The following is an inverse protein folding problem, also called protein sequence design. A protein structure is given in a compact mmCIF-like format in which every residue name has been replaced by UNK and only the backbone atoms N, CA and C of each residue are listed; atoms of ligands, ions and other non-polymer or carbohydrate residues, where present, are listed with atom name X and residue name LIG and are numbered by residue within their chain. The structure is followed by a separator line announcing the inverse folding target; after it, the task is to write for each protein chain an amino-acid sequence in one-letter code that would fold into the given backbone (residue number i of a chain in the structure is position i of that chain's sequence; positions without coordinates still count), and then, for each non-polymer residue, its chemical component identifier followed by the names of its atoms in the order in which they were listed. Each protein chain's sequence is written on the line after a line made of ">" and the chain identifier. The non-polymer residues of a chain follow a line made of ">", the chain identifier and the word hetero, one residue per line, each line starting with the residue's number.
data_IF_538081297626
#
_entry.id   IF_538081297626
#
_cell.length_a   1.000
_cell.length_b   1.000
_cell.length_c   1.000
_cell.angle_alpha   90.00
_cell.angle_beta   90.00
_cell.angle_gamma   90.00
#
_symmetry.space_group_name_H-M   'P 1'
#
loop_
_entity.id
_entity.type
_entity.pdbx_description
1 polymer ?
#
# COMPACT_ATOMS: atom_id res chain seq x y z
N UNK A 1 -22.06 -13.54 51.05
CA UNK A 1 -22.81 -13.84 50.02
C UNK A 1 -22.10 -14.86 49.16
N UNK A 2 -22.64 -16.03 49.04
CA UNK A 2 -21.73 -16.88 48.35
C UNK A 2 -20.88 -16.75 46.58
N UNK A 3 -20.05 -17.05 46.56
CA UNK A 3 -18.98 -17.07 45.11
C UNK A 3 -19.34 -18.10 44.75
N UNK A 4 -20.09 -19.56 44.79
CA UNK A 4 -20.66 -20.87 44.85
C UNK A 4 -21.38 -20.35 43.58
N UNK A 5 -22.04 -20.37 42.99
CA UNK A 5 -23.41 -19.98 41.60
C UNK A 5 -22.17 -19.78 40.62
N UNK A 6 -21.94 -18.80 40.41
CA UNK A 6 -20.82 -18.43 38.93
C UNK A 6 -20.17 -18.99 38.46
N UNK A 7 -19.15 -20.40 39.83
CA UNK A 7 -18.31 -21.07 38.56
C UNK A 7 -18.90 -22.29 38.65
N UNK A 8 -20.95 -22.51 38.70
CA UNK A 8 -21.27 -23.96 38.34
C UNK A 8 -22.11 -23.91 37.06
N UNK A 9 -21.97 -22.72 36.74
CA UNK A 9 -22.94 -22.06 35.18
C UNK A 9 -21.53 -22.12 34.40
N UNK A 10 -20.39 -22.11 34.39
CA UNK A 10 -19.08 -21.74 33.26
C UNK A 10 -18.55 -23.13 33.27
N UNK A 11 -19.10 -24.02 34.27
CA UNK A 11 -18.46 -25.76 33.92
C UNK A 11 -19.60 -26.72 33.28
N UNK A 12 -20.76 -26.09 32.65
CA UNK A 12 -21.67 -26.75 31.95
C UNK A 12 -21.31 -26.70 30.46
N UNK A 13 -20.62 -25.34 30.06
CA UNK A 13 -20.52 -25.57 28.60
C UNK A 13 -19.15 -26.19 28.36
N UNK A 14 -18.21 -26.99 28.93
CA UNK A 14 -17.63 -27.90 29.14
C UNK A 14 -17.34 -29.43 29.14
N UNK A 15 -18.79 -29.97 28.77
CA UNK A 15 -18.29 -31.22 28.40
C UNK A 15 -18.39 -31.60 27.10
N UNK A 16 -17.37 -32.87 27.17
CA UNK A 16 -17.33 -33.64 25.98
C UNK A 16 -18.03 -34.63 26.17
N UNK A 17 -19.19 -34.83 25.50
CA UNK A 17 -19.89 -36.00 24.99
C UNK A 17 -18.77 -37.14 24.45
N UNK A 18 -18.41 -38.01 25.42
CA UNK A 18 -17.98 -39.22 24.78
C UNK A 18 -18.89 -40.36 24.73
N UNK A 19 -18.61 -41.22 24.05
CA UNK A 19 -19.79 -42.66 24.17
C UNK A 19 -20.93 -42.50 23.75
N UNK A 20 -20.96 -43.09 22.59
CA UNK A 20 -20.90 -44.59 22.38
C UNK A 20 -20.32 -45.05 20.59
N UNK A 21 -19.55 -46.31 21.12
CA UNK A 21 -19.16 -46.76 19.61
C UNK A 21 -20.17 -48.43 19.96
N UNK A 22 -21.04 -48.15 18.57
CA UNK A 22 -21.65 -49.65 17.80
C UNK A 22 -22.41 -49.16 16.41
N UNK A 23 -21.28 -49.32 15.48
CA UNK A 23 -21.62 -50.63 14.24
C UNK A 23 -21.15 -50.70 13.38
N UNK A 24 -20.22 -51.84 13.12
CA UNK A 24 -19.61 -51.82 11.73
C UNK A 24 -20.19 -52.01 10.59
N UNK A 25 -20.16 -51.16 9.83
CA UNK A 25 -20.95 -51.25 8.55
C UNK A 25 -20.32 -50.68 7.50
N UNK A 26 -19.90 -51.56 6.11
CA UNK A 26 -19.32 -51.27 5.60
C UNK A 26 -19.64 -50.34 4.37
N UNK A 27 -18.86 -49.24 3.79
CA UNK A 27 -18.89 -48.97 2.40
C UNK A 27 -17.96 -47.74 2.65
N UNK A 28 -16.87 -48.08 1.75
CA UNK A 28 -16.38 -46.78 1.46
C UNK A 28 -16.48 -45.63 0.46
N UNK A 29 -16.40 -44.68 0.04
CA UNK A 29 -16.16 -43.44 -1.12
C UNK A 29 -17.54 -42.74 -0.70
N UNK A 30 -17.35 -41.92 0.29
CA UNK A 30 -18.50 -40.14 0.23
C UNK A 30 -17.30 -39.29 0.77
N UNK A 31 -16.21 -38.90 0.48
CA UNK A 31 -15.47 -37.54 1.82
C UNK A 31 -16.02 -36.51 0.06
N UNK A 32 -16.49 -35.48 0.39
CA UNK A 32 -16.63 -34.15 -0.05
C UNK A 32 -18.08 -34.02 -1.23
N UNK A 33 -19.16 -34.10 -0.84
CA UNK A 33 -20.45 -33.95 -1.19
C UNK A 33 -21.33 -33.10 0.59
N UNK A 34 -21.66 -31.64 0.06
CA UNK A 34 -22.71 -31.03 0.69
C UNK A 34 -23.31 -31.28 2.03
N UNK A 35 -22.42 -30.41 2.76
CA UNK A 35 -23.05 -29.50 4.18
C UNK A 35 -22.64 -28.38 4.70
N UNK A 36 -22.08 -27.61 4.05
CA UNK A 36 -22.72 -26.23 4.76
C UNK A 36 -22.49 -25.10 3.32
N UNK A 37 -22.33 -24.60 2.93
CA UNK A 37 -22.02 -23.47 1.82
C UNK A 37 -22.25 -22.34 2.37
N UNK A 38 -23.27 -21.83 3.18
CA UNK A 38 -23.62 -21.17 4.14
C UNK A 38 -22.86 -21.07 4.76
N UNK A 39 -22.33 -21.83 5.21
CA UNK A 39 -20.83 -21.63 6.82
C UNK A 39 -19.88 -21.07 6.02
N UNK A 40 -19.02 -21.62 4.89
CA UNK A 40 -18.15 -21.31 4.01
C UNK A 40 -18.42 -19.74 3.52
N UNK A 41 -19.74 -19.37 3.24
CA UNK A 41 -20.00 -17.74 2.77
C UNK A 41 -20.03 -17.28 4.44
N UNK A 42 -20.39 -17.31 5.07
CA UNK A 42 -20.51 -16.70 6.42
C UNK A 42 -18.93 -16.43 6.84
N UNK A 43 -17.75 -17.66 6.73
CA UNK A 43 -16.61 -17.39 7.61
C UNK A 43 -15.94 -16.62 6.01
N UNK A 44 -16.32 -16.59 4.64
CA UNK A 44 -15.46 -15.61 3.94
C UNK A 44 -16.22 -14.32 3.90
N UNK A 45 -17.27 -14.14 4.46
CA UNK A 45 -17.83 -12.94 4.62
C UNK A 45 -16.89 -12.15 5.81
N UNK A 46 -17.21 -13.02 6.91
CA UNK A 46 -16.55 -12.93 8.07
C UNK A 46 -15.13 -12.21 7.88
N UNK A 47 -14.21 -12.70 6.94
CA UNK A 47 -13.20 -12.93 6.51
C UNK A 47 -12.81 -11.32 5.54
N UNK A 48 -13.39 -10.94 4.75
CA UNK A 48 -13.80 -9.90 4.22
C UNK A 48 -14.49 -8.94 5.03
N UNK A 49 -14.69 -9.06 5.98
CA UNK A 49 -15.54 -7.79 7.06
C UNK A 49 -14.35 -7.22 7.83
N UNK A 50 -13.18 -8.14 8.07
CA UNK A 50 -12.18 -7.69 9.38
C UNK A 50 -11.72 -6.90 8.31
N UNK A 51 -11.56 -5.88 8.32
CA UNK A 51 -11.03 -4.58 7.63
C UNK A 51 -9.81 -4.17 8.53
N UNK A 52 -8.64 -4.70 8.91
CA UNK A 52 -7.78 -3.47 9.48
C UNK A 52 -7.35 -2.26 8.86
N UNK A 53 -8.14 -0.98 9.40
CA UNK A 53 -7.61 0.22 8.58
C UNK A 53 -5.44 0.07 9.34
N UNK A 54 -4.79 -0.22 8.34
CA UNK A 54 -4.03 0.03 8.33
C UNK A 54 -3.55 1.46 7.86
N UNK A 55 -2.85 2.43 9.16
CA UNK A 55 -2.82 3.64 8.13
C UNK A 55 -1.59 3.86 8.09
N UNK A 56 -1.25 3.79 6.61
CA UNK A 56 0.27 3.57 6.17
C UNK A 56 0.54 5.01 5.58
N UNK A 57 1.44 5.61 6.30
CA UNK A 57 2.19 6.74 5.71
C UNK A 57 3.11 6.77 5.10
N UNK A 58 3.26 7.40 3.98
CA UNK A 58 4.47 7.30 2.71
C UNK A 58 3.70 6.65 1.34
N UNK A 59 4.47 6.13 0.16
CA UNK A 59 4.54 5.72 -1.06
C UNK A 59 4.07 4.37 -1.04
N UNK A 60 2.30 4.50 -1.51
CA UNK A 60 2.10 3.11 -1.88
C UNK A 60 1.28 2.49 -2.95
N UNK A 61 2.08 1.80 -3.20
CA UNK A 61 2.51 1.00 -4.40
C UNK A 61 1.00 -0.30 -4.27
N UNK A 62 -0.39 -0.47 -5.41
CA UNK A 62 -1.44 -1.42 -5.37
C UNK A 62 -0.78 -2.16 -6.23
N UNK A 63 -0.77 -2.12 -7.63
CA UNK A 63 0.08 -2.41 -8.90
C UNK A 63 0.90 -1.65 -9.18
N UNK A 64 1.31 -1.88 -10.66
CA UNK A 64 2.20 -1.52 -11.72
C UNK A 64 1.51 0.54 -12.21
N UNK A 65 0.08 0.51 -12.42
CA UNK A 65 -0.81 1.31 -12.39
C UNK A 65 -1.63 2.14 -11.43
N UNK A 66 -1.47 1.68 -10.46
CA UNK A 66 -2.31 2.44 -9.14
C UNK A 66 -1.38 2.61 -7.75
N UNK A 67 -1.44 3.93 -6.91
CA UNK A 67 -0.86 3.75 -6.18
C UNK A 67 -1.39 5.49 -5.45
N UNK A 68 -0.87 5.63 -4.31
CA UNK A 68 -1.00 6.80 -3.77
C UNK A 68 0.43 7.21 -2.51
N UNK A 69 0.31 8.42 -2.39
CA UNK A 69 1.11 9.40 -1.66
C UNK A 69 0.23 10.25 -0.42
N UNK A 70 0.94 9.23 0.43
CA UNK A 70 -0.18 9.61 1.77
C UNK A 70 0.80 10.59 2.68
N UNK A 71 0.88 11.54 3.02
CA UNK A 71 1.62 12.39 4.27
C UNK A 71 0.54 12.43 5.09
N UNK A 72 1.29 12.52 6.70
CA UNK A 72 0.49 13.06 7.73
C UNK A 72 1.52 14.16 8.60
N UNK A 73 0.41 14.90 8.59
CA UNK A 73 1.67 16.28 8.98
C UNK A 73 0.44 16.59 10.97
N UNK A 74 1.35 16.58 11.87
CA UNK A 74 1.31 16.66 13.10
C UNK A 74 1.71 17.85 13.68
N UNK A 75 1.32 19.22 13.90
CA UNK A 75 2.07 20.26 14.43
C UNK A 75 2.13 19.87 15.82
N UNK A 76 3.37 19.71 16.42
CA UNK A 76 3.99 19.78 18.01
C UNK A 76 3.30 21.23 18.62
N UNK A 77 3.04 21.00 19.84
CA UNK A 77 2.27 22.17 20.74
C UNK A 77 3.26 23.50 20.99
N UNK A 78 4.78 22.89 20.80
CA UNK A 78 5.70 23.91 21.06
C UNK A 78 6.05 24.92 19.91
N UNK A 79 5.39 24.37 18.49
CA UNK A 79 5.86 25.21 17.20
C UNK A 79 4.39 26.17 16.94
N UNK A 80 3.59 25.51 17.47
CA UNK A 80 2.22 26.43 17.32
C UNK A 80 2.56 27.97 18.41
N UNK A 81 3.26 27.56 19.72
CA UNK A 81 3.44 28.67 20.68
C UNK A 81 4.42 30.05 20.39
N UNK A 82 5.09 29.60 19.27
CA UNK A 82 6.28 30.43 18.82
C UNK A 82 5.72 31.02 17.23
N UNK A 83 5.26 30.67 16.41
CA UNK A 83 4.86 31.30 15.02
C UNK A 83 3.44 30.44 14.51
N UNK A 84 2.47 30.60 15.70
CA UNK A 84 0.99 30.24 15.19
C UNK A 84 0.66 30.33 13.54
N UNK A 85 0.69 31.63 13.40
CA UNK A 85 0.17 32.33 12.04
C UNK A 85 0.88 31.83 11.01
N UNK A 86 2.26 31.92 10.86
CA UNK A 86 2.89 31.36 10.05
C UNK A 86 2.74 30.05 9.86
N UNK A 87 2.77 28.89 10.80
CA UNK A 87 2.79 27.44 10.55
C UNK A 87 1.16 27.25 10.05
N UNK A 88 0.34 27.84 10.37
CA UNK A 88 -1.20 27.73 9.67
C UNK A 88 -1.08 27.79 8.46
N UNK A 89 -0.56 29.25 7.76
CA UNK A 89 -0.61 29.45 6.34
C UNK A 89 0.63 28.13 5.71
N UNK A 90 1.73 27.50 6.04
CA UNK A 90 2.04 26.92 5.58
C UNK A 90 1.49 25.96 5.42
N UNK A 91 0.62 25.08 6.38
CA UNK A 91 -0.20 24.18 6.69
C UNK A 91 -1.37 24.11 5.22
N UNK A 92 -1.80 25.33 5.00
CA UNK A 92 -3.02 25.60 3.87
C UNK A 92 -2.25 25.16 2.72
N UNK A 93 -1.17 25.96 2.52
CA UNK A 93 -0.48 25.93 1.48
C UNK A 93 0.16 24.58 0.84
N UNK A 94 -0.29 23.44 2.03
CA UNK A 94 0.09 21.89 1.65
C UNK A 94 -1.51 21.32 0.96
N UNK A 95 -2.15 21.86 1.85
CA UNK A 95 -3.71 21.92 1.31
C UNK A 95 -4.14 22.10 0.14
N UNK A 96 -3.44 23.29 -0.51
CA UNK A 96 -3.78 23.99 -1.52
C UNK A 96 -2.75 23.20 -2.67
N UNK A 97 -1.07 23.04 -2.39
CA UNK A 97 -1.05 21.84 -3.50
C UNK A 97 -1.65 20.83 -3.85
N UNK A 98 -2.11 20.11 -2.84
CA UNK A 98 -2.86 18.30 -2.62
C UNK A 98 -3.96 18.83 -3.64
N UNK A 99 -4.57 19.58 -3.28
CA UNK A 99 -6.07 19.96 -4.36
C UNK A 99 -5.45 20.03 -5.82
N UNK A 100 -4.26 20.98 -6.16
CA UNK A 100 -3.97 20.96 -7.22
C UNK A 100 -3.28 19.69 -8.12
N UNK A 101 -2.75 18.91 -7.18
CA UNK A 101 -2.72 17.38 -7.92
C UNK A 101 -3.22 16.19 -7.66
N UNK A 102 -4.63 16.88 -7.73
CA UNK A 102 -5.54 16.06 -8.07
C UNK A 102 -5.98 15.23 -6.39
N UNK A 103 -5.25 15.37 -5.17
CA UNK A 103 -5.04 15.18 -3.96
C UNK A 103 -6.32 15.28 -3.21
N UNK A 104 -6.17 14.53 -1.94
CA UNK A 104 -7.70 14.38 -0.90
C UNK A 104 -7.38 14.77 0.36
N UNK A 105 -7.45 15.91 0.53
CA UNK A 105 -7.10 16.50 2.87
C UNK A 105 -8.26 16.02 3.59
N UNK A 106 -7.74 15.34 4.32
CA UNK A 106 -8.37 15.09 5.21
C UNK A 106 -7.71 15.69 6.34
N UNK A 107 -8.55 16.46 7.14
CA UNK A 107 -8.78 18.13 8.47
C UNK A 107 -9.08 16.89 9.80
N UNK A 108 -7.92 16.24 10.75
CA UNK A 108 -8.37 16.39 11.99
C UNK A 108 -8.32 16.61 13.07
N UNK A 109 -7.45 18.05 13.42
CA UNK A 109 -7.61 19.25 13.94
C UNK A 109 -7.11 20.58 13.19
N UNK A 110 -7.12 21.70 13.92
CA UNK A 110 -6.63 22.24 13.37
C UNK A 110 -5.14 22.47 12.89
N UNK A 111 -4.49 21.58 13.78
CA UNK A 111 -2.83 21.44 13.79
C UNK A 111 -2.17 20.27 13.02
N UNK A 112 -3.70 19.20 12.53
CA UNK A 112 -3.41 17.55 12.08
C UNK A 112 -4.19 17.52 10.91
N UNK A 113 -3.09 17.47 9.63
CA UNK A 113 -4.04 17.07 8.27
C UNK A 113 -3.11 15.79 8.12
N UNK A 114 -4.25 15.24 7.13
CA UNK A 114 -3.80 13.95 6.14
C UNK A 114 -4.11 14.52 4.72
N UNK A 115 -3.02 14.21 3.91
CA UNK A 115 -2.63 14.63 2.24
C UNK A 115 -2.52 13.07 1.92
N UNK A 116 -3.39 13.03 0.45
CA UNK A 116 -3.36 12.01 0.06
C UNK A 116 -3.50 12.41 -1.53
N UNK A 117 -2.35 11.76 -2.10
CA UNK A 117 -2.37 12.13 -3.48
C UNK A 117 -1.84 11.03 -4.72
N UNK A 118 -3.19 10.48 -5.51
CA UNK A 118 -3.32 9.21 -5.91
C UNK A 118 -2.29 10.00 -7.06
N UNK A 119 -1.44 8.42 -7.85
CA UNK A 119 -1.10 8.25 -9.27
C UNK A 119 -1.67 7.45 -9.94
N UNK A 120 -1.21 7.22 -10.87
CA UNK A 120 -1.65 6.28 -11.99
C UNK A 120 -0.21 5.48 -12.39
N UNK A 121 1.02 6.39 -12.77
CA UNK A 121 1.69 5.10 -12.89
C UNK A 121 2.77 5.72 -12.65
N UNK A 122 4.24 5.17 -12.33
CA UNK A 122 5.79 5.69 -12.13
C UNK A 122 5.90 6.80 -12.33
N UNK A 123 5.54 7.70 -13.41
CA UNK A 123 6.74 8.49 -14.06
C UNK A 123 5.66 10.04 -13.24
N UNK A 124 4.32 9.74 -13.03
CA UNK A 124 3.20 10.33 -12.40
C UNK A 124 3.16 10.45 -11.39
N UNK A 125 3.68 9.68 -10.20
CA UNK A 125 4.19 9.96 -8.48
C UNK A 125 5.56 10.51 -8.74
N UNK A 126 6.33 10.22 -9.62
CA UNK A 126 7.74 11.38 -9.89
C UNK A 126 7.21 12.61 -10.01
N UNK A 127 6.70 13.36 -10.75
CA UNK A 127 5.94 14.55 -11.24
C UNK A 127 5.29 15.42 -9.93
N UNK A 128 4.25 14.18 -9.71
CA UNK A 128 3.74 14.91 -8.60
C UNK A 128 4.26 15.17 -7.38
N UNK A 129 5.24 14.01 -6.64
CA UNK A 129 5.92 14.17 -5.75
C UNK A 129 7.16 15.61 -5.89
N UNK A 130 7.50 15.50 -6.94
CA UNK A 130 8.19 16.79 -7.13
C UNK A 130 8.15 18.37 -7.27
N UNK A 131 6.33 17.68 -7.77
CA UNK A 131 6.24 19.22 -8.05
C UNK A 131 5.43 19.39 -6.33
N UNK A 132 4.62 18.74 -5.42
CA UNK A 132 4.22 19.04 -4.25
C UNK A 132 5.33 19.74 -3.17
N UNK A 133 6.69 18.84 -3.19
CA UNK A 133 7.67 19.16 -2.63
C UNK A 133 8.78 20.57 -3.12
N UNK A 134 8.61 20.71 -4.33
CA UNK A 134 9.01 21.73 -5.16
C UNK A 134 8.62 22.93 -5.53
N UNK A 135 7.85 23.07 -5.23
CA UNK A 135 6.71 24.45 -5.68
C UNK A 135 7.27 25.92 -5.36
N UNK A 136 7.54 26.21 -6.19
CA UNK A 136 8.00 28.04 -6.43
C UNK A 136 6.92 28.74 -6.01
N UNK A 137 5.93 28.22 -5.34
CA UNK A 137 5.25 29.58 -4.25
C UNK A 137 6.03 29.62 -2.91
N UNK A 138 6.38 28.60 -2.46
CA UNK A 138 7.58 29.21 -1.68
C UNK A 138 8.54 29.97 -1.66
N UNK A 139 9.38 30.59 -2.75
CA UNK A 139 9.70 31.86 -2.90
C UNK A 139 8.97 32.85 -3.28
N UNK A 140 7.89 33.07 -3.92
CA UNK A 140 6.72 33.96 -3.90
C UNK A 140 6.08 34.71 -2.57
N UNK A 141 6.01 34.16 -1.57
CA UNK A 141 5.54 34.46 -0.79
C UNK A 141 7.09 35.68 0.45
N UNK A 142 8.04 35.10 -0.19
CA UNK A 142 9.47 36.04 0.40
C UNK A 142 9.75 37.25 -0.38
N UNK A 143 9.56 36.67 -1.88
CA UNK A 143 10.01 38.17 -2.75
C UNK A 143 9.01 39.70 -2.89
N UNK A 144 8.16 40.06 -1.25
CA UNK A 144 7.23 41.03 -1.39
C UNK A 144 7.61 41.30 -0.05
N UNK A 145 8.61 41.28 0.89
CA UNK A 145 8.84 42.05 1.90
C UNK A 145 10.44 42.00 2.53
N UNK A 146 11.05 43.23 2.19
CA UNK A 146 12.72 43.16 2.71
C UNK A 146 13.32 41.97 3.59
N UNK A 147 14.31 41.92 3.31
CA UNK A 147 15.18 41.19 4.28
C UNK A 147 14.93 41.41 6.12
N UNK A 148 14.71 40.31 6.38
CA UNK A 148 14.85 40.22 7.77
C UNK A 148 13.78 39.35 8.51
N UNK A 149 14.56 37.75 8.90
CA UNK A 149 14.08 37.17 9.57
C UNK A 149 12.56 36.04 10.30
N UNK A 150 12.50 35.56 8.78
CA UNK A 150 11.65 34.21 9.34
C UNK A 150 11.51 33.24 7.67
N UNK A 151 12.95 33.14 6.76
CA UNK A 151 12.88 32.06 5.90
C UNK A 151 12.78 30.68 6.37
N UNK A 152 11.60 29.79 6.18
CA UNK A 152 11.59 28.48 6.02
C UNK A 152 12.33 27.69 5.71
N UNK A 153 13.09 26.81 5.93
CA UNK A 153 14.07 26.08 5.07
C UNK A 153 14.04 25.37 3.90
N UNK A 154 14.78 26.05 2.63
CA UNK A 154 14.71 25.00 1.56
C UNK A 154 14.79 24.12 1.60
N UNK A 155 14.05 22.87 2.10
CA UNK A 155 13.92 21.45 1.92
C UNK A 155 13.65 21.06 0.10
N UNK A 156 15.08 20.62 -0.14
CA UNK A 156 15.23 20.06 -1.51
C UNK A 156 15.14 18.59 -1.32
N UNK A 157 14.39 18.29 -2.20
CA UNK A 157 13.54 16.68 -2.24
C UNK A 157 12.93 16.58 -3.75
N UNK A 158 13.78 15.14 -4.06
CA UNK A 158 13.83 14.84 -5.93
C UNK A 158 13.85 12.97 -5.51
N UNK A 159 12.53 12.79 -6.17
CA UNK A 159 12.58 11.07 -6.40
C UNK A 159 12.45 11.26 -7.75
N UNK A 160 13.54 10.26 -8.08
CA UNK A 160 13.31 9.39 -9.60
C UNK A 160 12.96 8.00 -9.25
N UNK A 161 12.30 7.84 -10.54
CA UNK A 161 11.52 6.25 -10.51
C UNK A 161 11.36 5.73 -12.33
N UNK A 162 12.53 4.17 -12.37
CA UNK A 162 13.33 4.06 -13.24
C UNK A 162 12.07 2.30 -13.58
N UNK A 163 11.44 1.97 -14.42
CA UNK A 163 10.91 1.44 -14.58
C UNK A 163 11.05 0.14 -15.87
N UNK A 164 11.05 -0.96 -15.44
CA UNK A 164 11.19 -2.05 -16.69
C UNK A 164 10.39 -2.60 -16.68
N UNK A 165 9.50 -2.73 -17.24
CA UNK A 165 8.29 -3.69 -17.57
C UNK A 165 8.62 -5.39 -18.45
N UNK A 166 7.89 -5.77 -18.12
CA UNK A 166 7.97 -7.59 -18.39
C UNK A 166 6.35 -7.93 -18.79
N UNK A 167 6.14 -8.92 -19.10
CA UNK A 167 4.87 -9.37 -19.35
C UNK A 167 3.82 -9.27 -18.27
N UNK A 168 4.47 -9.99 -17.23
CA UNK A 168 3.43 -9.94 -15.97
C UNK A 168 3.82 -9.31 -14.79
N UNK A 169 5.05 -8.84 -14.70
CA UNK A 169 5.95 -8.17 -13.50
C UNK A 169 6.36 -6.65 -14.01
N UNK A 170 6.23 -6.03 -13.37
CA UNK A 170 7.34 -4.56 -13.75
C UNK A 170 8.06 -4.25 -12.84
N UNK A 171 9.45 -4.51 -12.68
CA UNK A 171 10.78 -4.10 -11.98
C UNK A 171 10.50 -2.69 -12.28
N UNK A 172 10.91 -1.82 -10.45
CA UNK A 172 10.97 -0.54 -10.64
C UNK A 172 11.88 -0.26 -9.66
N UNK A 173 13.06 0.82 -10.04
CA UNK A 173 14.22 1.19 -8.79
C UNK A 173 13.88 2.75 -8.63
N UNK A 174 13.20 2.47 -7.26
CA UNK A 174 13.21 4.26 -6.85
C UNK A 174 14.61 4.38 -5.81
N UNK A 175 14.89 6.12 -6.58
CA UNK A 175 16.02 6.66 -5.99
C UNK A 175 15.24 7.94 -5.33
N UNK A 176 15.32 8.30 -4.14
CA UNK A 176 14.80 9.46 -3.11
C UNK A 176 16.21 10.11 -2.54
N UNK A 177 16.67 11.68 -3.07
CA UNK A 177 17.12 12.37 -2.75
C UNK A 177 16.17 13.57 -1.79
N UNK A 178 17.09 13.47 -0.55
CA UNK A 178 16.75 14.64 0.60
C UNK A 178 17.83 15.21 1.50
N UNK A 179 18.02 16.57 0.79
CA UNK A 179 18.50 17.36 1.87
C UNK A 179 18.10 18.28 2.52
N UNK A 180 18.78 17.81 4.11
CA UNK A 180 18.04 18.72 5.08
C UNK A 180 19.19 19.66 5.74
N UNK A 181 20.66 19.19 5.14
CA UNK A 181 21.31 20.05 5.75
C UNK A 181 20.96 21.40 6.18
N UNK A 182 19.98 22.07 5.41
CA UNK A 182 18.88 23.76 5.75
C UNK A 182 18.67 23.85 7.47
N UNK A 183 18.31 22.05 7.53
CA UNK A 183 17.14 21.93 8.87
C UNK A 183 18.23 21.97 10.09
N UNK A 184 19.39 21.66 10.31
CA UNK A 184 20.49 21.51 11.07
C UNK A 184 20.76 22.91 11.45
N UNK A 185 20.30 24.29 11.11
CA UNK A 185 20.92 25.73 11.30
C UNK A 185 19.72 26.46 11.69
N UNK A 186 18.75 25.79 11.73
CA UNK A 186 17.66 26.49 12.89
C UNK A 186 17.72 25.64 13.82
N UNK A 187 17.80 24.24 14.35
CA UNK A 187 17.68 23.69 15.43
C UNK A 187 19.04 24.05 16.48
N UNK A 188 19.83 24.45 15.40
CA UNK A 188 20.88 25.22 16.29
C UNK A 188 20.78 27.21 16.38
N UNK A 189 19.82 28.08 15.61
CA UNK A 189 19.24 29.37 15.94
C UNK A 189 18.43 29.38 17.26
N UNK A 190 17.86 28.12 17.73
CA UNK A 190 16.94 28.31 18.94
C UNK A 190 18.44 28.01 19.53
N UNK A 191 18.43 28.28 20.98
CA UNK A 191 19.22 28.98 21.85
C UNK A 191 19.15 27.40 22.99
N UNK A 192 18.82 26.22 22.21
CA UNK A 192 18.84 25.06 23.50
C UNK A 192 20.50 24.05 22.60
N UNK A 193 20.84 23.78 23.42
CA UNK A 193 22.01 22.99 23.36
C UNK A 193 21.47 21.52 23.81
N UNK A 194 20.25 21.01 23.04
CA UNK A 194 19.66 20.07 23.89
C UNK A 194 19.07 19.20 22.49
N UNK A 195 19.89 18.09 21.90
CA UNK A 195 18.63 17.46 21.12
C UNK A 195 18.49 17.52 19.60
N UNK A 196 18.86 18.88 18.91
CA UNK A 196 18.47 18.58 17.67
C UNK A 196 17.79 17.14 16.80
N UNK A 197 17.68 16.03 17.14
CA UNK A 197 17.34 14.71 16.59
C UNK A 197 16.05 14.90 17.36
N UNK A 198 15.36 15.82 18.27
CA UNK A 198 14.38 15.30 19.31
C UNK A 198 12.62 16.35 19.14
N UNK A 199 12.99 16.80 17.56
CA UNK A 199 12.48 18.55 17.23
C UNK A 199 11.17 17.84 15.56
N UNK A 200 12.61 17.61 14.93
CA UNK A 200 11.47 16.95 13.59
C UNK A 200 12.03 15.38 13.40
N UNK A 201 10.79 14.01 13.82
CA UNK A 201 11.16 12.99 13.31
C UNK A 201 10.18 12.45 11.51
N UNK A 202 11.32 12.71 10.57
CA UNK A 202 11.38 13.07 9.48
C UNK A 202 11.32 10.97 9.12
N UNK A 203 10.33 10.36 9.01
CA UNK A 203 10.19 9.25 8.26
C UNK A 203 9.85 9.06 6.37
N UNK A 204 10.38 8.25 6.26
CA UNK A 204 9.92 7.96 4.73
C UNK A 204 9.64 6.62 4.48
N UNK A 205 8.23 6.26 4.14
CA UNK A 205 7.82 4.75 4.00
C UNK A 205 7.57 4.50 2.68
N UNK A 206 7.75 3.32 2.58
CA UNK A 206 7.49 2.62 0.95
C UNK A 206 6.43 1.13 1.53
N UNK A 207 5.55 1.33 1.11
CA UNK A 207 4.92 0.12 0.76
C UNK A 207 4.17 -0.05 -0.74
N UNK A 208 4.71 -1.85 -0.99
CA UNK A 208 4.54 -2.73 -1.94
C UNK A 208 4.18 -3.76 -1.66
N UNK A 209 3.14 -4.35 -2.82
CA UNK A 209 2.57 -5.53 -2.28
C UNK A 209 3.76 -7.05 -2.40
N UNK A 210 4.89 -7.02 -2.78
CA UNK A 210 5.74 -7.86 -2.94
C UNK A 210 6.68 -7.77 -2.56
N UNK A 211 6.58 -6.43 -1.29
CA UNK A 211 8.14 -6.09 -0.57
C UNK A 211 9.16 -5.74 -1.44
N UNK A 212 9.90 -4.79 -1.05
CA UNK A 212 11.45 -4.41 -1.75
C UNK A 212 12.45 -4.65 -1.10
N UNK A 213 13.67 -4.35 -1.97
CA UNK A 213 15.12 -4.88 -1.82
C UNK A 213 15.44 -3.23 -1.63
N UNK A 214 16.22 -3.25 -0.35
CA UNK A 214 17.18 -1.80 -0.51
C UNK A 214 18.34 -2.17 -1.13
N UNK A 215 19.17 -1.24 -1.50
CA UNK A 215 20.31 -0.90 -2.23
C UNK A 215 21.06 -0.44 -1.17
N UNK A 216 22.14 -0.65 -0.43
CA UNK A 216 23.08 0.04 0.41
C UNK A 216 23.97 0.40 -0.68
N UNK A 217 24.63 1.60 -0.96
CA UNK A 217 25.62 1.95 -1.70
C UNK A 217 26.36 2.79 -0.95
N UNK A 218 26.68 3.29 -0.20
CA UNK A 218 27.45 3.66 1.05
C UNK A 218 26.87 3.19 2.32
N UNK A 219 28.40 3.06 3.45
CA UNK A 219 28.75 3.15 4.23
C UNK A 219 27.60 3.67 5.48
N UNK A 220 27.46 4.73 5.21
CA UNK A 220 26.61 5.45 6.09
C UNK A 220 25.08 5.47 5.35
N UNK A 221 24.68 4.67 4.77
CA UNK A 221 23.00 4.11 4.03
C UNK A 221 21.97 4.26 5.56
N UNK A 222 21.32 4.65 5.23
CA UNK A 222 20.34 4.36 6.03
C UNK A 222 19.07 3.23 6.32
N UNK A 223 19.81 2.30 7.01
CA UNK A 223 19.12 1.19 7.22
C UNK A 223 17.78 1.15 7.27
N UNK A 224 16.61 0.18 6.50
CA UNK A 224 15.11 0.60 6.65
C UNK A 224 14.81 -0.63 7.81
N UNK A 225 13.75 0.36 8.52
CA UNK A 225 13.02 -0.80 9.20
C UNK A 225 12.11 -1.62 8.81
N UNK A 226 12.08 -3.20 8.25
CA UNK A 226 10.81 -3.66 7.69
C UNK A 226 10.05 -4.07 8.54
N UNK A 227 8.57 -3.82 8.06
CA UNK A 227 7.42 -3.96 8.87
C UNK A 227 6.61 -4.71 8.02
N UNK A 228 7.02 -6.09 8.07
CA UNK A 228 6.29 -7.08 6.35
C UNK A 228 6.90 -6.74 4.99
N UNK A 229 6.28 -6.02 4.78
CA UNK A 229 5.68 -5.20 2.95
C UNK A 229 5.92 -4.23 2.72
N UNK A 230 6.28 -3.33 4.22
CA UNK A 230 6.60 -2.07 3.92
C UNK A 230 8.00 -2.21 4.66
N UNK A 231 8.46 -1.27 4.25
CA UNK A 231 10.07 -0.42 4.41
C UNK A 231 10.27 1.04 5.46
N UNK A 232 10.45 1.24 6.04
CA UNK A 232 10.05 2.37 6.65
C UNK A 232 11.97 3.16 7.20
N UNK A 233 12.32 3.98 6.58
CA UNK A 233 13.69 5.08 6.93
C UNK A 233 13.56 5.93 7.88
N UNK A 234 14.48 6.26 8.79
CA UNK A 234 14.10 7.06 9.55
C UNK A 234 15.34 8.59 9.23
N UNK A 235 15.12 9.23 8.42
CA UNK A 235 15.84 10.07 8.21
C UNK A 235 16.53 10.98 8.78
N UNK A 236 17.96 11.20 8.52
CA UNK A 236 18.84 11.85 9.69
C UNK A 236 18.70 13.72 9.37
N UNK A 237 18.02 14.06 10.32
CA UNK A 237 18.13 15.51 9.80
C UNK A 237 19.42 16.12 9.81
N UNK A 238 20.14 16.93 9.14
CA UNK A 238 21.45 17.91 8.82
C UNK A 238 22.36 17.12 7.67
N UNK A 239 21.73 16.02 7.52
CA UNK A 239 22.62 15.04 6.27
C UNK A 239 21.77 15.14 4.50
N UNK A 240 22.39 14.94 3.91
CA UNK A 240 22.20 14.45 2.86
C UNK A 240 21.42 12.91 2.97
N UNK A 241 20.05 12.24 2.70
CA UNK A 241 19.88 11.13 2.90
C UNK A 241 19.19 10.41 1.53
N UNK A 242 20.30 9.99 1.03
CA UNK A 242 19.76 9.06 -0.23
C UNK A 242 18.99 7.33 0.08
N UNK A 243 18.09 7.47 -0.46
CA UNK A 243 17.15 5.95 -0.44
C UNK A 243 17.23 6.02 -1.89
N UNK A 244 18.03 4.71 -2.04
CA UNK A 244 18.02 3.60 -3.08
C UNK A 244 17.00 2.63 -3.05
N UNK A 245 16.21 1.62 -3.67
CA UNK A 245 15.04 0.67 -3.73
C UNK A 245 14.80 -0.01 -5.06
N UNK A 246 14.55 -1.08 -4.82
CA UNK A 246 14.33 -1.99 -6.13
C UNK A 246 12.97 -2.71 -5.58
N UNK A 247 12.22 -3.21 -6.06
CA UNK A 247 10.69 -3.55 -6.57
C UNK A 247 10.22 -4.15 -7.54
N UNK A 248 9.13 -5.30 -7.11
CA UNK A 248 8.05 -5.58 -8.14
C UNK A 248 6.92 -5.42 -8.05
N UNK A 249 6.70 -4.77 -8.95
CA UNK A 249 4.87 -5.06 -9.22
C UNK A 249 4.34 -6.03 -9.95
N UNK A 250 3.10 -6.31 -9.53
CA UNK A 250 2.02 -7.24 -10.89
C UNK A 250 1.49 -6.31 -11.75
N UNK A 251 1.88 -7.08 -13.11
CA UNK A 251 0.98 -6.00 -14.26
C UNK A 251 -0.44 -6.62 -14.58
N UNK A 252 -1.39 -5.81 -14.13
CA UNK A 252 -2.84 -6.61 -14.12
C UNK A 252 -3.17 -6.75 -15.66
N UNK A 253 -2.86 -6.21 -16.45
CA UNK A 253 -2.79 -6.10 -18.45
C UNK A 253 -2.19 -7.11 -18.33
N UNK A 254 -1.06 -7.63 -18.35
CA UNK A 254 -0.49 -8.77 -18.09
C UNK A 254 -1.37 -10.16 -18.06
N UNK A 255 -1.34 -10.50 -16.76
CA UNK A 255 -1.93 -11.27 -16.18
C UNK A 255 -3.54 -11.59 -16.61
N UNK A 256 -4.32 -10.25 -17.51
CA UNK A 256 -5.42 -10.35 -18.08
C UNK A 256 -5.10 -10.92 -19.27
N UNK A 257 -3.95 -10.77 -20.05
CA UNK A 257 -3.50 -11.45 -20.69
C UNK A 257 -3.36 -12.64 -21.75
N UNK A 258 -2.96 -13.13 -20.32
CA UNK A 258 -2.25 -14.53 -20.22
C UNK A 258 -3.73 -15.13 -19.41
N UNK A 259 -4.65 -15.40 -18.83
CA UNK A 259 -5.93 -15.26 -18.45
C UNK A 259 -6.79 -15.58 -19.83
N UNK A 260 -7.14 -14.31 -20.61
CA UNK A 260 -7.76 -14.77 -21.78
C UNK A 260 -7.31 -15.66 -22.98
N UNK A 261 -5.76 -16.18 -23.09
CA UNK A 261 -4.70 -16.97 -23.35
C UNK A 261 -5.21 -18.28 -23.16
N UNK A 262 -5.37 -18.21 -21.98
CA UNK A 262 -5.82 -19.75 -21.34
C UNK A 262 -6.99 -20.08 -21.55
N UNK A 263 -8.10 -19.22 -21.23
CA UNK A 263 -9.55 -19.10 -21.61
C UNK A 263 -9.73 -19.46 -23.25
N UNK A 264 -8.89 -19.47 -24.41
CA UNK A 264 -9.39 -19.46 -25.56
C UNK A 264 -8.56 -21.21 -25.63
N UNK A 265 -7.12 -21.13 -25.12
CA UNK A 265 -7.01 -22.46 -24.91
C UNK A 265 -7.49 -23.42 -24.58
N UNK A 266 -8.03 -23.40 -23.35
CA UNK A 266 -9.06 -23.98 -22.92
C UNK A 266 -10.35 -24.33 -23.74
N UNK A 267 -10.93 -23.52 -23.99
CA UNK A 267 -12.07 -23.79 -25.04
C UNK A 267 -11.89 -24.81 -26.42
N UNK A 268 -10.40 -24.27 -26.69
CA UNK A 268 -9.74 -25.14 -27.85
C UNK A 268 -9.58 -26.83 -27.19
N UNK A 269 -9.03 -26.99 -26.36
CA UNK A 269 -8.73 -27.84 -25.47
C UNK A 269 -9.77 -28.74 -25.73
N UNK A 270 -10.91 -28.30 -24.86
CA UNK A 270 -12.43 -28.72 -24.81
C UNK A 270 -13.03 -29.15 -26.00
N UNK A 271 -12.96 -28.44 -27.15
CA UNK A 271 -13.76 -28.29 -27.91
C UNK A 271 -12.90 -30.01 -28.45
N UNK A 272 -11.65 -29.79 -28.79
CA UNK A 272 -10.57 -30.78 -29.67
C UNK A 272 -10.53 -32.26 -28.72
N UNK A 273 -10.80 -32.29 -27.59
CA UNK A 273 -10.42 -33.61 -27.08
C UNK A 273 -11.80 -33.92 -26.53
N UNK A 274 -12.82 -33.55 -26.10
CA UNK A 274 -14.01 -34.06 -25.32
C UNK A 274 -14.92 -33.74 -26.19
N UNK A 275 -15.32 -33.07 -27.43
CA UNK A 275 -16.52 -32.52 -27.69
C UNK A 275 -16.39 -34.17 -29.25
N UNK A 276 -17.27 -34.99 -29.68
CA UNK A 276 -17.55 -35.62 -30.69
C UNK A 276 -17.72 -34.72 -31.88
N UNK A 277 -16.60 -34.80 -32.94
CA UNK A 277 -16.61 -34.35 -33.92
C UNK A 277 -18.27 -34.50 -34.83
N UNK A 278 -18.64 -32.83 -35.12
CA UNK A 278 -20.10 -32.93 -35.30
C UNK A 278 -20.28 -34.01 -36.86
N UNK A 279 -19.40 -33.96 -37.36
CA UNK A 279 -19.52 -34.86 -38.85
C UNK A 279 -20.05 -35.93 -38.27
N UNK A 280 -19.98 -36.65 -37.83
CA UNK A 280 -19.95 -38.11 -37.39
C UNK A 280 -21.43 -37.94 -36.61
N UNK A 281 -21.95 -37.16 -35.90
CA UNK A 281 -23.29 -36.54 -35.66
C UNK A 281 -24.13 -36.66 -36.71
N UNK A 282 -23.89 -36.26 -37.77
CA UNK A 282 -24.59 -35.99 -38.80
C UNK A 282 -24.67 -36.67 -40.22
N UNK A 283 -23.61 -37.87 -40.38
CA UNK A 283 -23.56 -38.55 -41.16
C UNK A 283 -24.71 -39.05 -41.59
N UNK A 284 -25.77 -39.07 -42.78
CA UNK A 284 -26.33 -39.85 -43.29
C UNK A 284 -26.09 -41.29 -43.16
N UNK A 285 -27.85 -41.84 -42.93
CA UNK A 285 -27.23 -43.46 -42.68
C UNK A 285 -27.32 -44.20 -44.43
N UNK A 286 -26.59 -44.93 -44.49
CA UNK A 286 -26.39 -45.41 -45.48
C UNK A 286 -27.78 -46.23 -45.60
N UNK A 287 -28.42 -45.84 -46.94
CA UNK A 287 -29.72 -46.32 -47.35
C UNK A 287 -29.78 -47.42 -47.58
N UNK A 288 -29.59 -48.88 -47.11
CA UNK A 288 -30.03 -50.15 -47.46
C UNK A 288 -30.97 -50.39 -48.48
N UNK A 289 -29.80 -50.67 -49.85
CA UNK A 289 -30.04 -50.94 -51.07
C UNK A 289 -30.34 -52.91 -50.70
N UNK A 290 -32.16 -52.18 -51.15
CA UNK A 290 -32.54 -53.95 -50.96
C UNK A 290 -32.00 -54.32 -52.46
N UNK A 291 -31.22 -55.41 -52.00
CA UNK A 291 -30.95 -56.53 -53.16
C UNK A 291 -32.17 -57.56 -54.05
N UNK A 292 -32.70 -57.46 -55.04
CA UNK A 292 -33.39 -58.31 -55.84
C UNK A 292 -32.22 -59.59 -56.46
#
# INVERSE_FOLDING_TARGET
>A
MNFSKLGKMLMWLIRPLGLLNRNIGHSGNKLFATRKPLLWLVVLTSLLLSGCVKYDVGVNFNHSNSGELVQHIKLGERLTSFSGDYIYAWLDSIETRTRKLEGKVRRISQEEVIVTIPFSNGQELQTKFNEFFNSHNNQKVAATTSETDSELPKIESNLLLFQNNFLLVVRNRLIYDLDLRSLSLIASKGNVLADTGAILDLEFSLNTPWGAKNIQLTENAVEPEKQGNQLLWRLQPGELNHIEVVFWLPSPLGIGALLIVLFIWGGLYLRYTFMPDPRIQFAPQPTATESQ
#
